data_IF_813675548061
#
_entry.id   IF_813675548061
#
_cell.length_a   1.000
_cell.length_b   1.000
_cell.length_c   1.000
_cell.angle_alpha   90.00
_cell.angle_beta   90.00
_cell.angle_gamma   90.00
#
_symmetry.space_group_name_H-M   'P 1'
#
loop_
_entity.id
_entity.type
_entity.pdbx_description
1 polymer ?
#
# COMPACT_ATOMS: atom_id res chain seq x y z
N UNK A 1 12.09 -10.90 -28.27
CA UNK A 1 11.64 -10.81 -26.56
C UNK A 1 12.13 -11.30 -25.67
N UNK A 2 13.07 -12.54 -25.41
CA UNK A 2 14.03 -12.59 -24.20
C UNK A 2 14.96 -11.46 -24.42
N UNK A 3 15.22 -10.26 -24.77
CA UNK A 3 16.46 -9.40 -24.66
C UNK A 3 15.76 -8.72 -23.23
N UNK A 4 14.16 -8.30 -23.99
CA UNK A 4 13.53 -7.32 -22.63
C UNK A 4 12.80 -7.82 -21.39
N UNK A 5 12.85 -9.45 -21.68
CA UNK A 5 12.76 -10.35 -20.46
C UNK A 5 14.15 -10.10 -19.73
N UNK A 6 15.24 -10.08 -20.11
CA UNK A 6 16.53 -9.75 -19.32
C UNK A 6 16.87 -8.56 -19.30
N UNK A 7 15.96 -7.65 -19.17
CA UNK A 7 16.54 -6.15 -18.73
C UNK A 7 15.49 -5.96 -17.45
N UNK A 8 14.21 -6.65 -17.72
CA UNK A 8 13.07 -6.76 -16.79
C UNK A 8 13.80 -7.36 -15.40
N UNK A 9 14.33 -8.34 -15.60
CA UNK A 9 15.18 -9.59 -14.55
C UNK A 9 16.11 -8.99 -13.82
N UNK A 10 16.82 -8.15 -14.89
CA UNK A 10 18.64 -7.08 -14.55
C UNK A 10 17.88 -5.83 -13.73
N UNK A 11 17.06 -5.86 -13.79
CA UNK A 11 16.03 -4.36 -12.91
C UNK A 11 16.00 -5.00 -11.89
N UNK A 12 14.86 -5.84 -11.58
CA UNK A 12 14.21 -5.96 -10.53
C UNK A 12 15.21 -7.27 -9.45
N UNK A 13 16.20 -7.48 -10.11
CA UNK A 13 17.76 -8.02 -9.41
C UNK A 13 18.81 -7.11 -8.75
N UNK A 14 18.96 -6.36 -9.75
CA UNK A 14 19.39 -4.65 -8.74
C UNK A 14 18.89 -4.26 -7.59
N UNK A 15 17.34 -3.75 -8.10
CA UNK A 15 16.50 -3.45 -6.85
C UNK A 15 15.97 -4.27 -5.88
N UNK A 16 16.24 -5.63 -6.25
CA UNK A 16 15.84 -6.63 -4.71
C UNK A 16 17.57 -6.41 -4.23
N UNK A 17 18.52 -6.24 -4.60
CA UNK A 17 20.47 -6.29 -4.25
C UNK A 17 20.37 -5.22 -3.42
N UNK A 18 19.90 -3.92 -3.73
CA UNK A 18 19.54 -3.00 -3.19
C UNK A 18 19.32 -2.95 -1.79
N UNK A 19 17.80 -3.54 -2.42
CA UNK A 19 17.39 -3.56 -0.48
C UNK A 19 17.08 -4.64 0.41
N UNK A 20 18.52 -5.65 0.10
CA UNK A 20 19.03 -6.51 1.10
C UNK A 20 19.73 -5.97 1.60
N UNK A 21 20.84 -4.79 0.66
CA UNK A 21 21.55 -4.08 1.35
C UNK A 21 21.42 -3.37 2.09
N UNK A 22 20.50 -2.54 1.79
CA UNK A 22 19.69 -1.27 2.50
C UNK A 22 18.63 -1.64 4.09
N UNK A 23 18.63 -3.02 4.12
CA UNK A 23 17.62 -3.98 4.91
C UNK A 23 17.68 -3.55 5.92
N UNK A 24 19.34 -3.59 7.10
CA UNK A 24 19.85 -4.08 7.75
C UNK A 24 20.35 -2.68 8.39
N UNK A 25 19.87 -1.70 8.12
CA UNK A 25 20.79 0.09 7.80
C UNK A 25 19.72 0.63 9.13
N UNK A 26 18.04 0.65 9.22
CA UNK A 26 17.88 1.30 9.93
C UNK A 26 16.90 0.21 11.18
N UNK A 27 16.82 0.18 12.30
CA UNK A 27 16.09 0.04 13.43
C UNK A 27 15.28 0.66 14.03
N UNK A 28 14.07 1.24 12.95
CA UNK A 28 13.07 2.25 13.29
C UNK A 28 11.99 1.45 14.53
N UNK A 29 11.52 2.16 14.85
CA UNK A 29 10.23 1.84 16.07
C UNK A 29 9.18 0.63 15.57
N UNK A 30 9.01 0.58 14.36
CA UNK A 30 8.02 0.05 13.85
C UNK A 30 8.69 -1.39 13.26
N UNK A 31 10.02 -1.39 13.13
CA UNK A 31 10.60 -2.47 12.55
C UNK A 31 10.18 -3.19 13.99
N UNK A 32 11.01 -2.66 15.10
CA UNK A 32 11.18 -3.30 16.77
C UNK A 32 9.78 -3.72 16.54
N UNK A 33 8.78 -3.11 16.68
CA UNK A 33 6.98 -3.78 16.79
C UNK A 33 6.98 -5.05 16.23
N UNK A 34 7.37 -5.16 14.83
CA UNK A 34 7.34 -6.69 13.73
C UNK A 34 8.06 -7.52 14.55
N UNK A 35 9.21 -6.86 14.79
CA UNK A 35 9.92 -8.48 15.26
C UNK A 35 9.66 -8.71 16.47
N UNK A 36 9.01 -8.17 17.61
CA UNK A 36 8.96 -8.80 18.26
C UNK A 36 7.11 -9.20 18.28
N UNK A 37 6.38 -8.84 17.40
CA UNK A 37 5.40 -9.52 17.05
C UNK A 37 5.54 -11.40 16.70
N UNK A 38 6.61 -11.10 15.17
CA UNK A 38 7.09 -12.27 14.93
C UNK A 38 7.44 -13.44 16.12
N UNK A 39 8.48 -12.91 16.78
CA UNK A 39 8.84 -13.54 17.93
C UNK A 39 8.20 -13.77 18.57
N UNK A 40 6.80 -13.51 19.31
CA UNK A 40 5.82 -13.88 20.10
C UNK A 40 4.94 -14.75 19.23
N UNK A 41 4.77 -14.92 17.95
CA UNK A 41 3.86 -15.16 17.61
C UNK A 41 4.35 -16.82 17.35
N UNK A 42 5.80 -17.04 16.93
CA UNK A 42 6.70 -18.10 17.04
C UNK A 42 6.42 -18.85 18.35
N UNK A 43 7.14 -18.03 18.96
CA UNK A 43 7.36 -18.94 20.42
C UNK A 43 6.01 -18.87 21.37
N UNK A 44 5.05 -18.15 20.85
CA UNK A 44 3.85 -19.01 21.82
C UNK A 44 2.59 -19.43 20.63
N UNK A 45 2.87 -19.65 19.51
CA UNK A 45 1.92 -20.00 18.64
C UNK A 45 0.74 -18.88 18.04
N UNK A 46 0.41 -19.08 16.80
CA UNK A 46 -0.89 -18.30 16.32
C UNK A 46 -2.03 -18.32 17.04
N UNK A 47 -2.22 -19.44 17.49
CA UNK A 47 -3.66 -19.17 18.60
C UNK A 47 -3.93 -18.24 19.49
N UNK A 48 -5.19 -17.74 19.34
CA UNK A 48 -5.35 -16.35 20.87
C UNK A 48 -4.33 -15.42 20.92
N UNK A 49 -3.12 -15.18 19.97
CA UNK A 49 -1.87 -14.59 20.11
C UNK A 49 -2.69 -12.87 19.71
N UNK A 50 -3.79 -12.51 19.56
CA UNK A 50 -4.14 -11.24 19.45
C UNK A 50 -4.53 -10.56 20.78
N UNK A 51 -4.55 -11.79 22.05
CA UNK A 51 -5.32 -11.33 22.67
C UNK A 51 -3.86 -12.00 23.89
N UNK A 52 -2.86 -12.56 23.77
CA UNK A 52 -2.00 -12.39 24.64
C UNK A 52 -1.75 -11.45 25.25
N UNK A 53 -1.38 -11.23 26.67
CA UNK A 53 -1.44 -10.03 27.89
C UNK A 53 -0.14 -9.52 27.92
N UNK A 54 0.68 -10.33 27.42
CA UNK A 54 2.21 -10.09 28.09
C UNK A 54 3.32 -9.53 26.24
N UNK A 55 2.63 -8.65 25.91
CA UNK A 55 3.05 -8.09 24.67
C UNK A 55 4.51 -6.94 25.26
N UNK A 56 5.73 -6.87 25.01
CA UNK A 56 6.85 -6.09 25.47
C UNK A 56 6.92 -4.60 24.89
N UNK A 57 6.03 -4.24 23.37
CA UNK A 57 6.41 -2.96 23.26
C UNK A 57 4.89 -2.67 22.73
N UNK A 58 4.02 -3.38 21.87
CA UNK A 58 2.93 -3.03 21.60
C UNK A 58 1.91 -4.29 21.14
N UNK A 59 0.62 -3.95 21.54
CA UNK A 59 -0.15 -5.25 21.23
C UNK A 59 -0.20 -5.41 19.50
N UNK A 60 -0.53 -6.38 19.16
CA UNK A 60 -0.91 -6.67 17.54
C UNK A 60 -2.01 -5.59 16.97
N UNK A 61 -1.76 -5.05 15.51
CA UNK A 61 -2.66 -4.14 15.45
C UNK A 61 -2.88 -4.63 13.43
N UNK A 62 -1.89 -5.65 13.12
CA UNK A 62 -2.28 -5.38 11.44
C UNK A 62 -3.50 -6.85 11.26
N UNK A 63 -3.52 -7.11 9.94
CA UNK A 63 -4.93 -7.89 9.77
C UNK A 63 -4.15 -9.75 9.67
N UNK A 64 -4.57 -10.09 9.79
CA UNK A 64 -4.12 -11.56 9.83
C UNK A 64 -3.37 -11.85 9.23
N UNK A 65 -3.59 -12.04 7.72
CA UNK A 65 -2.43 -12.20 6.78
C UNK A 65 -1.15 -11.64 6.62
N UNK A 66 -1.39 -10.68 7.31
CA UNK A 66 0.16 -9.95 7.46
C UNK A 66 0.56 -10.48 8.89
N UNK A 67 -0.04 -10.82 9.82
CA UNK A 67 0.41 -11.16 11.06
C UNK A 67 0.77 -12.72 10.40
N UNK A 68 0.67 -13.78 9.63
CA UNK A 68 1.13 -14.93 9.21
C UNK A 68 2.29 -14.27 9.08
N UNK A 69 2.50 -13.58 7.58
CA UNK A 69 3.57 -13.33 7.02
C UNK A 69 4.63 -12.96 8.16
N UNK A 70 4.44 -12.24 9.44
CA UNK A 70 5.55 -12.22 10.45
C UNK A 70 5.99 -13.54 11.08
N UNK A 71 5.15 -14.45 11.42
CA UNK A 71 5.25 -15.28 12.42
C UNK A 71 6.15 -15.89 11.03
N UNK A 72 5.93 -16.41 9.62
CA UNK A 72 6.42 -16.99 8.78
C UNK A 72 8.26 -16.08 8.85
N UNK A 73 8.53 -14.96 8.54
CA UNK A 73 9.60 -14.24 8.51
C UNK A 73 10.25 -14.72 10.21
N UNK A 74 9.80 -14.67 11.24
CA UNK A 74 10.65 -15.57 12.02
C UNK A 74 10.52 -17.38 11.82
N UNK A 75 9.85 -18.28 11.39
CA UNK A 75 9.94 -18.91 11.02
C UNK A 75 11.28 -19.62 10.40
N UNK A 76 11.40 -18.53 9.16
CA UNK A 76 12.45 -19.07 8.41
C UNK A 76 13.69 -18.69 8.77
N UNK A 77 13.35 -17.40 10.05
CA UNK A 77 14.95 -17.02 10.62
C UNK A 77 15.37 -18.39 11.30
N UNK A 78 14.11 -18.59 12.16
CA UNK A 78 15.02 -19.67 13.17
C UNK A 78 15.13 -21.18 12.49
N UNK A 79 15.10 -21.33 11.18
CA UNK A 79 15.27 -22.10 10.36
C UNK A 79 16.13 -22.06 9.28
N UNK A 80 17.01 -20.54 10.40
CA UNK A 80 18.21 -20.58 8.58
C UNK A 80 19.60 -22.10 8.69
N UNK A 81 19.31 -22.37 9.68
CA UNK A 81 20.59 -23.60 9.41
C UNK A 81 20.36 -24.08 7.84
N UNK A 82 19.03 -24.30 7.52
CA UNK A 82 19.15 -25.46 6.33
C UNK A 82 19.69 -24.55 5.21
N UNK A 83 20.27 -23.07 5.28
CA UNK A 83 21.44 -22.49 4.33
C UNK A 83 22.66 -23.07 4.29
N UNK A 84 22.99 -23.59 6.02
CA UNK A 84 24.32 -24.26 5.75
C UNK A 84 24.09 -25.78 5.51
N UNK A 85 23.06 -26.47 5.61
CA UNK A 85 23.06 -27.63 5.08
C UNK A 85 22.91 -27.76 3.50
N UNK A 86 22.07 -26.65 2.88
CA UNK A 86 21.99 -26.73 1.53
C UNK A 86 23.65 -26.33 1.12
N UNK A 87 24.23 -25.47 1.44
CA UNK A 87 25.89 -25.18 1.13
C UNK A 87 26.65 -26.44 1.18
N UNK A 88 26.23 -27.00 2.10
CA UNK A 88 27.23 -28.49 2.49
C UNK A 88 26.73 -29.50 1.19
N UNK A 89 25.55 -29.44 0.46
CA UNK A 89 25.58 -30.43 -0.08
C UNK A 89 25.83 -29.98 -1.90
N UNK A 90 25.52 -28.73 -2.32
CA UNK A 90 25.36 -28.04 -3.65
C UNK A 90 26.42 -26.88 -3.47
N UNK A 91 27.15 -26.73 -2.25
CA UNK A 91 28.13 -25.11 -2.27
C UNK A 91 27.55 -23.75 -2.65
N UNK A 92 25.78 -23.78 -2.45
CA UNK A 92 25.25 -22.96 -2.49
C UNK A 92 24.24 -22.85 -1.59
N UNK A 93 23.94 -21.44 -0.36
CA UNK A 93 24.42 -19.83 -0.68
C UNK A 93 25.98 -20.02 -0.31
N UNK A 94 27.07 -19.27 -0.93
CA UNK A 94 28.09 -18.85 -0.86
C UNK A 94 28.75 -18.55 0.97
N UNK A 95 29.36 -19.03 1.25
CA UNK A 95 29.63 -18.57 3.51
C UNK A 95 29.27 -17.55 3.62
N UNK A 96 29.80 -16.65 2.74
CA UNK A 96 29.73 -15.13 3.14
C UNK A 96 28.03 -14.31 3.31
N UNK A 97 27.03 -15.15 1.98
CA UNK A 97 25.67 -14.77 2.19
C UNK A 97 25.12 -15.32 3.70
N UNK A 98 25.81 -16.31 3.48
CA UNK A 98 25.17 -17.46 4.94
C UNK A 98 25.81 -16.41 6.46
N UNK A 99 26.90 -16.32 6.57
CA UNK A 99 27.14 -15.49 7.27
C UNK A 99 26.81 -13.52 7.40
N UNK A 100 26.37 -12.95 6.75
CA UNK A 100 25.78 -12.05 6.73
C UNK A 100 23.78 -12.74 6.87
N UNK A 101 23.59 -13.53 6.48
CA UNK A 101 22.22 -13.89 6.92
C UNK A 101 21.86 -14.36 8.16
N UNK A 102 22.83 -14.74 8.95
CA UNK A 102 23.20 -15.02 10.16
C UNK A 102 22.53 -13.75 11.42
N UNK A 103 23.60 -12.50 10.36
CA UNK A 103 23.41 -11.22 11.43
C UNK A 103 22.13 -10.58 11.19
N UNK A 104 21.83 -10.63 9.98
CA UNK A 104 20.91 -9.29 9.37
C UNK A 104 19.59 -9.99 8.72
N UNK A 105 18.88 -11.31 8.73
CA UNK A 105 18.36 -12.27 8.45
C UNK A 105 16.84 -12.23 8.64
N UNK A 106 16.69 -11.43 10.27
CA UNK A 106 15.44 -11.05 10.56
C UNK A 106 15.09 -10.06 10.34
N UNK A 107 15.73 -9.00 9.83
CA UNK A 107 15.20 -7.81 9.48
C UNK A 107 14.68 -8.17 7.93
N UNK A 108 15.87 -8.68 7.16
CA UNK A 108 15.53 -8.77 6.06
C UNK A 108 14.13 -9.66 5.82
N UNK A 109 13.74 -10.92 6.72
CA UNK A 109 12.44 -11.48 6.47
C UNK A 109 11.56 -10.49 6.63
N UNK A 110 11.46 -9.77 7.90
CA UNK A 110 10.15 -9.10 8.32
C UNK A 110 9.76 -7.86 6.98
N UNK A 111 11.12 -7.61 6.39
CA UNK A 111 10.93 -6.77 5.08
C UNK A 111 10.49 -7.24 3.81
N UNK A 112 10.89 -8.67 3.80
CA UNK A 112 10.33 -9.11 2.20
C UNK A 112 9.30 -9.09 1.72
N UNK A 113 8.38 -8.76 2.38
CA UNK A 113 6.89 -8.81 2.00
C UNK A 113 6.56 -6.99 1.40
N UNK A 114 7.51 -6.10 2.27
CA UNK A 114 7.35 -4.96 1.22
C UNK A 114 7.81 -4.91 0.17
N UNK A 115 9.23 -5.56 -0.07
CA UNK A 115 9.88 -5.77 -1.34
C UNK A 115 9.26 -6.79 -2.18
N UNK A 116 8.49 -7.73 -1.78
CA UNK A 116 7.70 -8.47 -2.87
C UNK A 116 6.55 -7.55 -3.54
N UNK A 117 5.61 -6.54 -2.54
CA UNK A 117 4.88 -5.80 -2.25
C UNK A 117 5.51 -4.79 -4.03
N UNK A 118 6.91 -4.58 -4.22
CA UNK A 118 7.41 -3.24 -4.70
C UNK A 118 7.18 -4.17 -6.13
N UNK A 119 7.94 -5.86 -6.60
CA UNK A 119 8.41 -6.34 -7.63
C UNK A 119 6.37 -6.45 -8.18
N UNK A 120 5.86 -6.90 -7.49
CA UNK A 120 4.46 -6.68 -7.68
C UNK A 120 3.92 -5.52 -8.82
N UNK A 121 4.05 -4.88 -7.99
CA UNK A 121 3.73 -2.85 -8.39
C UNK A 121 4.78 -2.75 -9.15
N UNK A 122 5.65 -2.73 -9.88
CA UNK A 122 6.48 -2.88 -10.72
C UNK A 122 5.93 -3.83 -11.97
N UNK A 123 5.64 -4.91 -12.12
CA UNK A 123 5.00 -5.80 -12.85
C UNK A 123 4.03 -5.13 -13.03
N UNK A 124 2.97 -5.01 -12.36
CA UNK A 124 1.79 -3.52 -12.51
C UNK A 124 2.03 -2.61 -13.71
N UNK A 125 2.80 -1.61 -13.00
CA UNK A 125 3.28 -0.98 -13.61
C UNK A 125 3.96 -1.32 -15.51
N UNK A 126 4.54 -2.25 -15.81
CA UNK A 126 4.79 -2.80 -16.80
C UNK A 126 3.80 -3.17 -17.47
N UNK A 127 2.79 -4.37 -16.98
CA UNK A 127 1.24 -3.98 -18.19
C UNK A 127 0.61 -3.36 -18.22
N UNK A 128 0.95 -2.13 -17.41
CA UNK A 128 -0.20 -1.54 -17.57
C UNK A 128 0.32 -0.25 -18.65
N UNK A 129 1.31 0.25 -18.61
CA UNK A 129 1.92 1.40 -19.16
C UNK A 129 2.29 0.44 -20.67
N UNK A 130 2.55 -1.17 -21.19
CA UNK A 130 2.49 -1.88 -22.14
C UNK A 130 1.11 -1.73 -23.11
N UNK A 131 0.26 -2.15 -22.13
CA UNK A 131 -0.94 -1.49 -22.77
C UNK A 131 -1.42 -0.33 -23.15
N UNK A 132 -1.35 0.81 -22.10
CA UNK A 132 -1.45 2.38 -22.66
C UNK A 132 -1.56 2.59 -23.66
N UNK A 133 0.21 2.49 -23.79
CA UNK A 133 1.18 2.58 -24.78
C UNK A 133 1.89 1.99 -26.23
N UNK A 134 1.36 0.75 -25.79
CA UNK A 134 1.70 -0.30 -26.96
C UNK A 134 3.76 -0.26 -26.93
N UNK A 135 4.01 0.06 -26.17
CA UNK A 135 5.56 0.39 -26.22
C UNK A 135 6.13 0.15 -25.12
N UNK A 136 6.90 -1.02 -25.25
CA UNK A 136 7.45 -2.15 -24.30
C UNK A 136 8.56 -1.08 -23.59
N UNK A 137 9.44 -0.29 -24.43
CA UNK A 137 10.49 0.63 -23.77
C UNK A 137 9.98 1.20 -22.31
N UNK A 138 8.79 1.71 -22.55
CA UNK A 138 8.03 2.73 -21.85
C UNK A 138 7.94 1.93 -20.40
N UNK A 139 7.02 0.65 -20.98
CA UNK A 139 7.10 -0.23 -19.90
C UNK A 139 7.79 -0.62 -18.51
N UNK A 140 9.24 -0.83 -19.67
CA UNK A 140 10.83 -1.31 -18.96
C UNK A 140 10.85 0.15 -18.07
N UNK A 141 10.74 1.23 -18.45
CA UNK A 141 10.82 2.73 -17.86
C UNK A 141 9.76 2.63 -16.51
N UNK A 142 8.83 2.09 -16.72
CA UNK A 142 7.95 1.84 -15.02
C UNK A 142 8.30 0.78 -14.56
N UNK A 143 9.19 -0.22 -14.68
CA UNK A 143 9.75 -1.21 -13.86
C UNK A 143 10.45 -0.45 -12.84
N UNK A 144 11.49 -0.04 -13.62
CA UNK A 144 12.68 0.82 -13.20
C UNK A 144 12.21 1.89 -12.15
N UNK A 145 11.07 3.09 -12.16
CA UNK A 145 10.44 4.07 -11.39
C UNK A 145 10.27 3.49 -10.50
N UNK A 146 9.53 2.11 -10.23
CA UNK A 146 9.43 1.42 -9.04
C UNK A 146 10.43 1.12 -8.36
N UNK A 147 11.15 -0.51 -8.84
CA UNK A 147 12.47 -1.16 -7.91
C UNK A 147 13.31 -0.02 -8.00
N UNK A 148 13.54 1.25 -8.16
CA UNK A 148 14.63 2.04 -8.26
C UNK A 148 14.23 3.55 -7.39
N UNK A 149 12.74 3.22 -7.15
CA UNK A 149 12.35 4.85 -6.54
C UNK A 149 12.90 4.87 -4.88
N UNK A 150 13.39 5.91 -4.72
CA UNK A 150 13.75 6.43 -3.59
C UNK A 150 12.53 6.09 -2.46
N UNK A 151 11.42 6.54 -2.63
CA UNK A 151 10.27 6.69 -2.14
C UNK A 151 10.21 5.21 -1.57
N UNK A 152 10.04 4.40 -2.22
CA UNK A 152 9.62 2.62 -2.51
C UNK A 152 10.50 2.01 -1.32
N UNK A 153 12.37 2.42 -1.82
CA UNK A 153 13.06 1.80 -0.95
C UNK A 153 13.02 2.15 0.36
N UNK A 154 12.92 3.48 0.61
CA UNK A 154 12.59 4.14 1.82
C UNK A 154 11.38 3.42 2.64
N UNK A 155 10.20 2.81 2.23
CA UNK A 155 9.64 2.64 2.88
C UNK A 155 9.84 0.98 3.05
N UNK A 156 10.11 0.20 2.30
CA UNK A 156 10.10 -1.15 2.35
C UNK A 156 11.06 -1.68 3.21
N UNK A 157 12.51 -1.04 2.41
CA UNK A 157 13.67 -1.65 2.58
C UNK A 157 14.18 -0.66 4.03
N UNK A 158 14.54 0.27 3.81
CA UNK A 158 15.01 1.35 4.98
C UNK A 158 14.15 1.49 6.21
N UNK A 159 13.10 1.65 6.42
CA UNK A 159 11.82 1.60 7.24
C UNK A 159 11.49 0.42 7.50
N UNK A 160 10.65 -0.38 6.52
CA UNK A 160 10.70 -1.83 6.94
C UNK A 160 8.69 -1.92 6.80
N UNK A 161 8.24 -0.59 6.56
CA UNK A 161 6.86 -0.89 6.35
C UNK A 161 6.46 -1.46 5.30
N UNK A 162 4.17 -1.83 4.73
CA UNK A 162 4.39 -2.89 4.41
C UNK A 162 2.97 -2.30 3.60
N UNK A 163 2.81 -1.14 3.46
CA UNK A 163 1.78 -0.19 3.01
C UNK A 163 1.88 -0.86 1.37
N UNK A 164 3.02 -0.65 0.85
CA UNK A 164 2.92 -0.97 -0.56
C UNK A 164 2.47 -2.05 -1.39
N UNK A 165 2.72 -3.47 -0.55
CA UNK A 165 2.16 -4.91 -1.13
C UNK A 165 0.55 -4.62 -0.80
N UNK A 166 -0.19 -4.37 0.25
CA UNK A 166 -1.31 -4.06 -0.09
C UNK A 166 -2.16 -3.27 -1.24
N UNK A 167 -1.55 -2.21 -1.01
CA UNK A 167 -1.47 -1.32 -2.20
C UNK A 167 -1.53 -2.33 -3.94
N UNK A 168 -0.47 -3.05 -3.89
CA UNK A 168 0.08 -4.04 -5.06
C UNK A 168 -1.28 -4.27 -5.36
N UNK A 169 -1.62 -5.08 -4.53
CA UNK A 169 -3.31 -6.61 -4.82
C UNK A 169 -4.57 -5.64 -4.84
N UNK A 170 -4.30 -4.00 -4.08
CA UNK A 170 -5.48 -3.72 -4.43
C UNK A 170 -5.74 -3.25 -6.21
N UNK A 171 -4.90 -2.84 -6.05
CA UNK A 171 -4.56 -2.69 -7.95
C UNK A 171 -4.61 -3.70 -9.15
N UNK A 172 -4.09 -4.71 -8.50
CA UNK A 172 -4.48 -6.08 -9.46
C UNK A 172 -5.81 -6.60 -9.03
N UNK A 173 -6.28 -6.52 -8.27
CA UNK A 173 -7.98 -6.27 -7.99
C UNK A 173 -8.59 -5.65 -8.90
N UNK A 174 -8.55 -4.40 -8.80
CA UNK A 174 -8.84 -3.31 -10.22
C UNK A 174 -8.93 -3.69 -11.14
N UNK A 175 -7.16 -3.75 -11.59
CA UNK A 175 -6.85 -4.18 -13.39
C UNK A 175 -8.34 -5.54 -13.61
N UNK A 176 -7.87 -6.32 -12.79
CA UNK A 176 -8.72 -7.84 -12.96
C UNK A 176 -10.42 -7.93 -13.02
N UNK A 177 -10.04 -6.66 -12.35
CA UNK A 177 -12.32 -5.82 -12.15
C UNK A 177 -12.53 -5.82 -14.15
N UNK A 178 -11.38 -5.06 -14.60
CA UNK A 178 -11.73 -4.80 -15.99
C UNK A 178 -11.89 -6.15 -16.99
N UNK A 179 -11.28 -7.11 -16.43
CA UNK A 179 -10.87 -8.67 -17.40
C UNK A 179 -12.29 -9.80 -17.81
N UNK A 180 -12.55 -9.89 -19.22
CA UNK A 180 -14.00 -10.75 -19.32
C UNK A 180 -13.37 -12.22 -18.32
N UNK A 181 -12.27 -12.36 -18.44
CA UNK A 181 -11.97 -13.98 -18.31
C UNK A 181 -11.25 -13.93 -16.91
N UNK A 182 -11.38 -13.11 -16.20
CA UNK A 182 -10.44 -12.97 -14.71
C UNK A 182 -11.38 -12.00 -13.72
N UNK A 183 -12.24 -11.76 -13.80
CA UNK A 183 -12.74 -10.85 -13.24
C UNK A 183 -13.65 -10.98 -11.87
N UNK A 184 -13.76 -12.70 -11.32
CA UNK A 184 -14.06 -13.44 -10.48
C UNK A 184 -12.69 -13.34 -9.36
N UNK A 185 -11.57 -13.07 -9.96
CA UNK A 185 -10.25 -13.24 -9.05
C UNK A 185 -10.10 -11.60 -8.38
N UNK A 186 -10.96 -10.25 -9.13
CA UNK A 186 -10.80 -9.05 -8.52
C UNK A 186 -11.31 -8.95 -7.39
N UNK A 187 -12.51 -9.49 -6.59
CA UNK A 187 -12.58 -9.30 -5.04
C UNK A 187 -12.03 -10.31 -4.03
N UNK A 188 -11.46 -11.66 -4.33
CA UNK A 188 -10.60 -12.14 -3.63
C UNK A 188 -9.44 -11.38 -3.81
N UNK A 189 -8.49 -10.66 -4.41
CA UNK A 189 -7.56 -10.01 -3.64
C UNK A 189 -7.84 -8.64 -3.83
N UNK A 190 -9.08 -8.09 -3.36
CA UNK A 190 -9.36 -7.41 -3.16
C UNK A 190 -9.61 -7.14 -1.41
N UNK A 191 -9.82 -8.29 -1.32
CA UNK A 191 -9.92 -8.84 0.03
C UNK A 191 -8.56 -9.24 0.90
N UNK A 192 -7.71 -9.72 -0.14
CA UNK A 192 -6.14 -10.47 0.21
C UNK A 192 -5.18 -9.05 0.29
N UNK A 193 -5.76 -7.60 -0.18
CA UNK A 193 -5.16 -6.30 0.36
C UNK A 193 -6.17 -5.93 1.73
N UNK A 194 -6.97 -5.80 1.72
CA UNK A 194 -7.61 -5.52 3.02
C UNK A 194 -7.02 -6.45 4.07
N UNK A 195 -6.89 -7.77 3.77
CA UNK A 195 -6.42 -8.33 4.72
C UNK A 195 -4.88 -8.16 5.24
N UNK A 196 -4.36 -7.73 4.45
CA UNK A 196 -2.83 -7.07 4.65
C UNK A 196 -2.90 -5.74 5.28
N UNK A 197 -3.25 -4.63 5.15
CA UNK A 197 -3.64 -3.18 5.51
C UNK A 197 -4.66 -2.95 5.23
N UNK A 198 -5.57 -2.38 6.71
CA UNK A 198 -6.76 -1.83 5.98
C UNK A 198 -6.76 -0.22 5.24
N UNK A 199 -5.21 0.11 5.37
CA UNK A 199 -5.62 1.61 4.35
C UNK A 199 -6.10 1.57 3.41
N UNK A 200 -5.59 0.39 2.22
CA UNK A 200 -6.62 0.11 1.11
C UNK A 200 -8.18 0.45 0.81
N UNK A 201 -8.76 0.33 2.29
CA UNK A 201 -10.44 0.92 2.06
C UNK A 201 -10.55 1.83 1.53
N UNK A 202 -9.69 2.76 1.53
CA UNK A 202 -9.83 4.32 0.75
C UNK A 202 -10.08 3.82 -0.80
N UNK A 203 -9.98 2.94 -1.18
CA UNK A 203 -10.21 2.60 -2.92
C UNK A 203 -11.77 1.82 -2.27
N UNK A 204 -11.92 1.60 -1.97
CA UNK A 204 -13.87 0.90 -1.91
C UNK A 204 -14.68 1.84 -2.55
N UNK A 205 -14.84 2.99 -2.13
CA UNK A 205 -15.74 4.12 -3.32
C UNK A 205 -15.70 4.11 -4.65
N UNK A 206 -14.47 3.86 -5.27
CA UNK A 206 -13.53 3.70 -6.71
C UNK A 206 -13.83 2.05 -7.26
N UNK A 207 -13.95 1.35 -5.98
CA UNK A 207 -14.27 -0.07 -6.78
C UNK A 207 -15.24 -0.03 -6.54
N UNK A 208 -16.48 0.40 -6.48
CA UNK A 208 -17.95 0.21 -6.05
C UNK A 208 -18.05 1.04 -7.43
N UNK A 209 -17.94 2.30 -7.95
CA UNK A 209 -18.50 3.04 -8.68
C UNK A 209 -18.49 2.31 -10.39
N UNK A 210 -16.85 1.57 -10.32
CA UNK A 210 -16.39 1.01 -11.07
C UNK A 210 -17.36 -0.23 -11.34
N UNK A 211 -17.12 -0.75 -10.54
CA UNK A 211 -18.36 -1.79 -10.29
C UNK A 211 -19.80 -1.62 -11.00
N UNK A 212 -20.27 -0.33 -10.77
CA UNK A 212 -22.06 0.11 -10.76
C UNK A 212 -21.38 0.23 -12.44
N UNK A 213 -20.55 1.38 -12.62
CA UNK A 213 -20.38 1.92 -14.51
C UNK A 213 -20.08 0.81 -15.34
N UNK A 214 -19.72 -0.55 -15.05
CA UNK A 214 -19.41 -1.94 -15.54
C UNK A 214 -20.07 -2.79 -15.34
N UNK A 215 -21.36 -2.86 -14.59
CA UNK A 215 -21.95 -3.54 -14.29
C UNK A 215 -22.64 -4.48 -15.33
N UNK A 216 -22.09 -6.01 -15.74
CA UNK A 216 -23.16 -6.72 -16.66
C UNK A 216 -23.72 -8.06 -15.87
N UNK A 217 -24.72 -8.33 -16.12
CA UNK A 217 -25.66 -9.29 -15.62
C UNK A 217 -25.30 -10.73 -15.60
N UNK A 218 -24.25 -11.04 -17.03
CA UNK A 218 -23.46 -11.82 -17.53
C UNK A 218 -22.34 -12.14 -16.32
N UNK A 219 -21.91 -10.75 -15.80
CA UNK A 219 -20.81 -11.33 -15.09
C UNK A 219 -21.19 -11.64 -13.65
N UNK A 220 -22.29 -11.37 -13.00
CA UNK A 220 -23.21 -11.70 -11.53
C UNK A 220 -22.68 -12.99 -10.76
N UNK A 221 -22.39 -14.01 -11.97
CA UNK A 221 -21.86 -15.54 -11.32
C UNK A 221 -20.51 -15.82 -11.20
N UNK A 222 -19.78 -14.97 -12.01
CA UNK A 222 -18.83 -15.08 -11.38
C UNK A 222 -17.94 -13.77 -10.27
N UNK A 223 -18.90 -12.93 -10.14
CA UNK A 223 -18.89 -11.97 -8.99
C UNK A 223 -19.35 -12.54 -8.11
N UNK A 224 -20.31 -13.16 -7.74
CA UNK A 224 -20.45 -14.12 -6.45
C UNK A 224 -19.48 -15.20 -6.03
N UNK A 225 -19.17 -15.64 -7.22
CA UNK A 225 -17.79 -17.13 -6.62
C UNK A 225 -17.03 -16.20 -6.29
N UNK A 226 -16.44 -14.84 -6.82
CA UNK A 226 -15.30 -13.99 -6.21
C UNK A 226 -15.71 -13.98 -5.00
N UNK A 227 -17.09 -13.21 -4.68
CA UNK A 227 -17.33 -12.95 -2.99
C UNK A 227 -17.22 -14.11 -2.30
N UNK A 228 -18.15 -15.05 -2.78
CA UNK A 228 -17.66 -16.74 -1.97
C UNK A 228 -16.09 -16.46 -1.63
N UNK A 229 -15.32 -16.80 -2.76
CA UNK A 229 -13.76 -17.08 -2.51
C UNK A 229 -12.85 -16.28 -1.63
N UNK A 230 -13.83 -15.24 -1.60
CA UNK A 230 -12.89 -13.90 -0.95
C UNK A 230 -13.64 -13.61 0.28
N UNK A 231 -14.84 -14.44 0.89
CA UNK A 231 -14.76 -14.57 1.99
C UNK A 231 -14.83 -16.06 2.68
N UNK A 232 -14.25 -16.81 1.55
CA UNK A 232 -13.50 -18.16 2.20
C UNK A 232 -12.12 -17.82 2.52
N UNK A 233 -11.26 -16.85 2.10
CA UNK A 233 -10.02 -16.40 1.71
C UNK A 233 -9.46 -15.82 3.30
N UNK A 234 -10.80 -15.08 3.48
CA UNK A 234 -11.17 -14.22 4.94
C UNK A 234 -10.84 -14.62 5.92
N UNK A 235 -11.83 -15.79 6.15
CA UNK A 235 -12.08 -16.73 6.76
C UNK A 235 -11.01 -17.43 7.47
N UNK A 236 -10.79 -18.28 6.74
CA UNK A 236 -9.33 -18.89 6.43
C UNK A 236 -7.70 -17.96 7.14
N UNK A 237 -7.96 -17.00 6.53
CA UNK A 237 -6.92 -16.16 7.25
C UNK A 237 -7.09 -16.11 8.48
N UNK A 238 -7.84 -16.14 9.69
CA UNK A 238 -8.70 -15.76 10.97
C UNK A 238 -8.23 -17.27 11.76
N UNK A 239 -8.79 -17.68 10.83
CA UNK A 239 -8.77 -19.67 11.34
C UNK A 239 -7.18 -19.90 12.29
N UNK A 240 -5.68 -19.42 11.81
CA UNK A 240 -4.91 -19.64 12.85
C UNK A 240 -4.61 -19.18 13.99
N UNK A 241 -5.68 -18.31 14.14
CA UNK A 241 -5.85 -17.11 15.07
C UNK A 241 -7.00 -17.16 16.60
N UNK A 242 -8.06 -18.02 15.78
CA UNK A 242 -9.29 -18.40 16.69
C UNK A 242 -9.13 -19.19 17.65
N UNK A 243 -9.89 -19.41 18.96
CA UNK A 243 -9.92 -20.17 19.90
C UNK A 243 -10.57 -21.79 19.73
N UNK A 244 -11.63 -21.81 19.05
CA UNK A 244 -12.33 -22.38 18.70
C UNK A 244 -12.39 -22.80 17.04
N UNK A 245 -12.35 -24.64 16.37
CA UNK A 245 -12.86 -24.82 15.61
C UNK A 245 -13.77 -25.60 16.00
N UNK A 246 -15.00 -25.11 15.16
CA UNK A 246 -14.63 -24.34 13.80
C UNK A 246 -15.36 -23.00 14.10
N UNK A 247 -14.60 -22.35 13.13
CA UNK A 247 -14.28 -20.59 13.66
C UNK A 247 -15.63 -19.76 13.91
N UNK A 248 -15.43 -19.08 14.93
CA UNK A 248 -16.74 -18.66 15.28
C UNK A 248 -16.14 -16.82 14.92
N UNK A 249 -17.33 -16.80 14.40
CA UNK A 249 -17.95 -15.00 13.86
C UNK A 249 -17.60 -13.85 14.91
N UNK A 250 -17.92 -14.30 16.29
CA UNK A 250 -17.72 -13.68 17.12
C UNK A 250 -16.66 -13.16 17.53
N UNK A 251 -15.21 -13.96 17.55
CA UNK A 251 -14.07 -14.10 17.90
C UNK A 251 -13.74 -13.28 16.62
N UNK A 252 -13.98 -13.66 15.14
CA UNK A 252 -13.13 -12.79 14.59
C UNK A 252 -13.95 -11.53 14.81
N UNK A 253 -14.82 -10.76 14.91
CA UNK A 253 -15.52 -9.60 15.11
C UNK A 253 -14.77 -8.94 16.69
N UNK A 254 -14.42 -9.84 17.20
CA UNK A 254 -13.92 -9.23 18.29
C UNK A 254 -12.20 -8.56 18.13
N UNK A 255 -11.57 -9.79 17.53
CA UNK A 255 -10.29 -9.24 17.01
C UNK A 255 -10.55 -7.78 15.47
N UNK A 256 -11.16 -7.91 14.85
CA UNK A 256 -11.30 -6.67 14.06
C UNK A 256 -11.40 -5.49 14.84
N UNK A 257 -12.80 -5.68 15.76
CA UNK A 257 -13.08 -4.44 16.25
C UNK A 257 -12.05 -3.91 17.22
N UNK A 258 -11.95 -4.91 18.17
CA UNK A 258 -10.31 -4.37 19.37
C UNK A 258 -8.91 -4.35 18.93
N UNK A 259 -8.77 -4.73 17.86
CA UNK A 259 -7.19 -4.96 17.66
C UNK A 259 -7.05 -4.25 15.79
N UNK A 260 -7.68 -4.46 15.21
CA UNK A 260 -7.32 -4.00 13.81
C UNK A 260 -8.32 -2.52 13.10
N UNK A 261 -9.66 -2.36 13.69
CA UNK A 261 -9.85 -1.07 13.24
C UNK A 261 -9.42 0.11 14.10
N UNK A 262 -9.15 -0.06 15.67
CA UNK A 262 -8.70 1.19 16.04
C UNK A 262 -7.25 1.27 15.36
N UNK A 263 -6.60 0.43 15.04
CA UNK A 263 -5.11 0.86 14.83
C UNK A 263 -5.26 1.42 13.00
N UNK A 264 -6.31 1.31 12.39
CA UNK A 264 -6.66 1.56 10.93
C UNK A 264 -6.96 3.04 11.28
N UNK A 265 -7.71 3.53 11.96
CA UNK A 265 -8.44 5.19 12.37
C UNK A 265 -6.29 5.31 13.00
N UNK A 266 -5.51 4.88 12.89
CA UNK A 266 -4.47 6.19 13.99
C UNK A 266 -4.70 6.14 15.18
N UNK A 267 -3.93 7.31 15.59
CA UNK A 267 -4.25 7.91 16.82
C UNK A 267 -5.15 9.13 15.85
N UNK A 268 -5.87 9.75 16.74
CA UNK A 268 -7.10 10.41 16.26
C UNK A 268 -6.21 11.40 16.63
N UNK A 269 -5.90 12.54 15.08
CA UNK A 269 -5.33 13.38 14.93
C UNK A 269 -5.79 14.18 14.33
N UNK A 270 -5.10 15.42 13.42
CA UNK A 270 -5.53 16.11 12.63
C UNK A 270 -4.85 15.90 11.49
N UNK A 271 -3.66 15.91 11.84
CA UNK A 271 -2.52 15.17 11.41
C UNK A 271 -1.22 14.26 12.18
N UNK A 272 -0.99 13.01 11.31
CA UNK A 272 0.20 11.55 12.17
C UNK A 272 1.51 12.29 11.24
N UNK A 273 1.74 12.79 11.11
CA UNK A 273 3.31 13.33 10.52
C UNK A 273 3.09 13.43 9.29
N UNK A 274 2.18 13.97 8.76
CA UNK A 274 1.67 14.11 7.02
C UNK A 274 1.73 15.21 6.53
N UNK A 275 2.46 15.39 5.33
CA UNK A 275 2.43 16.94 5.03
C UNK A 275 0.90 16.99 4.14
N UNK A 276 -0.30 17.31 5.31
CA UNK A 276 -1.29 17.69 4.86
C UNK A 276 -2.26 18.60 4.40
N UNK A 277 -3.50 18.77 4.32
CA UNK A 277 -3.97 20.25 3.96
C UNK A 277 -4.16 20.82 5.95
N UNK A 278 -4.70 19.55 6.98
CA UNK A 278 -4.56 20.21 8.44
C UNK A 278 -2.92 20.67 9.24
N UNK A 279 -1.75 20.06 8.21
CA UNK A 279 -0.67 20.86 8.61
C UNK A 279 -0.14 22.48 8.19
N UNK A 280 -1.26 22.46 7.22
CA UNK A 280 -0.78 24.18 6.98
C UNK A 280 -1.29 24.93 8.81
N UNK A 281 -2.35 24.53 9.04
CA UNK A 281 -2.95 25.49 10.31
C UNK A 281 -2.60 24.73 11.64
N UNK A 282 -2.41 23.57 11.65
CA UNK A 282 -1.82 23.06 13.28
C UNK A 282 -0.65 22.12 13.19
N UNK A 283 -0.28 22.30 14.45
CA UNK A 283 0.96 21.46 14.60
C UNK A 283 0.86 19.80 14.04
N UNK A 284 1.80 19.43 13.62
CA UNK A 284 2.14 17.64 13.47
C UNK A 284 2.12 17.16 15.25
N UNK A 285 1.02 16.15 14.54
CA UNK A 285 1.48 14.90 15.93
C UNK A 285 0.27 15.55 17.33
N UNK A 286 0.41 16.76 17.49
CA UNK A 286 -0.14 17.69 18.77
C UNK A 286 -2.22 17.53 18.53
N UNK A 287 -2.24 18.18 17.55
CA UNK A 287 -3.66 18.84 17.30
C UNK A 287 -4.48 17.28 17.41
N UNK A 288 -5.79 17.25 18.24
CA UNK A 288 -6.68 15.87 18.07
C UNK A 288 -7.87 16.05 16.78
N UNK A 289 -7.89 15.36 16.21
CA UNK A 289 -8.86 14.89 15.35
C UNK A 289 -10.32 15.32 15.41
N UNK A 290 -10.59 15.53 16.85
CA UNK A 290 -11.81 15.80 17.48
C UNK A 290 -12.12 17.29 18.07
N UNK A 291 -11.18 18.09 17.44
CA UNK A 291 -11.03 19.92 17.65
C UNK A 291 -12.65 20.29 16.95
N UNK A 292 -12.63 20.98 17.62
CA UNK A 292 -14.25 22.17 16.42
C UNK A 292 -13.19 22.80 15.72
N UNK A 293 -13.81 22.94 14.91
CA UNK A 293 -13.50 23.99 13.66
C UNK A 293 -15.06 24.32 13.13
N UNK A 294 -15.35 26.15 13.48
CA UNK A 294 -16.57 26.72 12.61
C UNK A 294 -17.49 25.12 12.95
N UNK A 295 -17.80 25.27 13.94
CA UNK A 295 -18.76 24.38 14.96
C UNK A 295 -18.81 22.79 13.92
N UNK A 296 -18.11 22.02 13.61
CA UNK A 296 -17.73 20.86 13.13
C UNK A 296 -16.98 20.45 13.66
N UNK A 297 -16.51 19.22 13.97
CA UNK A 297 -15.20 18.04 13.98
C UNK A 297 -14.18 17.90 13.04
N UNK A 298 -12.58 18.57 13.14
CA UNK A 298 -12.02 17.93 11.85
C UNK A 298 -12.13 17.21 11.24
N UNK A 299 -12.44 15.86 11.63
CA UNK A 299 -12.47 14.64 10.84
C UNK A 299 -13.72 14.26 10.23
N UNK A 300 -14.84 15.20 10.90
CA UNK A 300 -16.20 15.29 9.73
C UNK A 300 -15.38 16.12 8.67
N UNK A 301 -15.37 17.15 8.95
CA UNK A 301 -14.34 17.73 7.75
C UNK A 301 -13.75 17.12 7.20
N UNK A 302 -12.77 16.60 7.08
CA UNK A 302 -11.95 15.56 6.27
C UNK A 302 -12.73 14.54 5.89
N UNK A 303 -13.77 13.91 6.24
CA UNK A 303 -15.00 13.41 5.49
C UNK A 303 -15.55 14.01 4.74
N UNK A 304 -15.61 15.25 4.90
CA UNK A 304 -16.72 16.01 3.81
C UNK A 304 -16.16 16.26 2.40
N UNK A 305 -14.35 16.40 2.79
CA UNK A 305 -13.61 16.74 1.72
C UNK A 305 -13.36 15.58 0.81
N UNK A 306 -13.23 14.55 1.66
CA UNK A 306 -12.98 13.19 0.44
C UNK A 306 -14.35 12.59 0.05
N UNK A 307 -15.32 13.07 0.49
CA UNK A 307 -16.99 13.11 -0.32
C UNK A 307 -16.74 13.35 -1.22
N UNK A 308 -16.54 15.24 -1.45
CA UNK A 308 -16.22 16.25 -2.51
C UNK A 308 -15.44 15.49 -3.49
N UNK A 309 -14.19 14.59 -3.03
CA UNK A 309 -13.36 14.27 -4.25
C UNK A 309 -13.86 13.09 -4.90
N UNK A 310 -14.63 11.81 -4.08
CA UNK A 310 -15.30 10.92 -4.34
C UNK A 310 -16.58 11.61 -5.69
N UNK A 311 -17.41 12.00 -5.04
CA UNK A 311 -18.25 12.88 -5.67
C UNK A 311 -17.89 13.41 -7.15
N UNK A 312 -16.94 14.36 -7.27
CA UNK A 312 -16.06 14.77 -8.35
C UNK A 312 -15.76 13.65 -9.55
N UNK A 313 -14.81 12.71 -8.78
CA UNK A 313 -14.51 11.95 -9.36
C UNK A 313 -15.60 10.62 -10.35
N UNK A 314 -16.48 10.36 -9.39
CA UNK A 314 -17.92 9.76 -9.60
C UNK A 314 -18.71 10.45 -11.02
N UNK A 315 -18.53 11.77 -10.89
CA UNK A 315 -19.75 12.51 -12.02
C UNK A 315 -18.52 12.22 -13.10
N UNK A 316 -17.14 12.46 -13.15
CA UNK A 316 -16.09 12.34 -14.05
C UNK A 316 -16.55 11.36 -14.68
N UNK A 317 -15.90 10.36 -13.84
CA UNK A 317 -16.50 8.76 -14.32
C UNK A 317 -17.50 8.74 -14.76
N UNK A 318 -18.83 8.94 -14.11
CA UNK A 318 -19.91 8.81 -15.07
C UNK A 318 -20.62 9.11 -16.68
N UNK A 319 -19.83 10.58 -16.29
CA UNK A 319 -20.07 11.37 -18.05
C UNK A 319 -18.78 10.82 -18.75
N UNK A 320 -17.64 10.26 -19.23
CA UNK A 320 -16.66 9.95 -19.83
C UNK A 320 -16.16 8.41 -19.85
N UNK A 321 -15.93 7.94 -21.15
CA UNK A 321 -15.48 6.73 -20.96
C UNK A 321 -14.26 6.34 -20.03
N UNK A 322 -14.64 5.11 -20.16
CA UNK A 322 -13.56 4.79 -18.74
C UNK A 322 -12.29 4.08 -20.02
N UNK A 323 -11.45 4.61 -19.89
CA UNK A 323 -10.00 4.53 -20.13
C UNK A 323 -9.26 4.18 -19.29
N UNK A 324 -8.21 2.94 -19.55
CA UNK A 324 -6.81 2.86 -18.46
C UNK A 324 -6.35 4.40 -18.14
N UNK A 325 -5.95 4.88 -18.68
CA UNK A 325 -5.80 6.63 -18.17
C UNK A 325 -6.14 7.45 -17.43
N UNK A 326 -7.59 7.52 -17.66
CA UNK A 326 -8.45 8.02 -16.53
C UNK A 326 -8.65 7.64 -15.31
N UNK A 327 -8.63 5.57 -15.46
CA UNK A 327 -8.93 4.74 -14.22
C UNK A 327 -7.80 4.78 -13.40
N UNK A 328 -6.77 5.67 -13.80
CA UNK A 328 -5.32 5.34 -12.72
C UNK A 328 -5.65 6.96 -12.17
N UNK A 329 -5.74 7.97 -12.70
CA UNK A 329 -6.45 8.94 -12.26
C UNK A 329 -6.98 9.37 -11.41
N UNK A 330 -8.72 8.41 -11.05
CA UNK A 330 -9.19 8.21 -10.82
C UNK A 330 -8.65 7.81 -9.12
N UNK A 331 -8.06 6.33 -9.01
CA UNK A 331 -7.20 5.69 -8.28
C UNK A 331 -6.20 7.17 -7.71
N UNK A 332 -5.01 8.35 -8.27
CA UNK A 332 -4.43 8.86 -7.52
C UNK A 332 -5.25 9.68 -6.99
N UNK A 333 -6.59 10.59 -8.03
CA UNK A 333 -7.47 11.32 -7.03
C UNK A 333 -7.93 11.10 -5.63
N UNK A 334 -8.75 10.02 -5.77
CA UNK A 334 -9.24 9.05 -4.57
C UNK A 334 -8.28 9.57 -3.60
N UNK A 335 -7.19 8.46 -3.79
CA UNK A 335 -5.68 7.91 -2.96
C UNK A 335 -5.09 9.27 -2.61
N UNK A 336 -4.88 9.97 -3.49
CA UNK A 336 -4.27 11.19 -2.99
C UNK A 336 -4.98 12.23 -2.21
N UNK A 337 -6.40 12.68 -2.58
CA UNK A 337 -7.17 13.05 -2.25
C UNK A 337 -7.18 12.93 -0.60
N UNK A 338 -7.54 11.56 -0.66
CA UNK A 338 -7.66 11.14 1.45
C UNK A 338 -6.47 11.52 1.87
N UNK A 339 -5.50 11.11 1.54
CA UNK A 339 -4.03 11.54 2.04
C UNK A 339 -3.72 13.01 2.38
N UNK A 340 -4.19 13.93 1.58
CA UNK A 340 -4.16 14.84 1.82
C UNK A 340 -5.21 16.28 2.44
N UNK A 341 -6.14 15.07 2.68
CA UNK A 341 -7.69 15.82 2.91
C UNK A 341 -8.30 15.24 4.33
N UNK A 342 -8.44 14.30 4.89
CA UNK A 342 -8.64 13.16 5.76
C UNK A 342 -7.75 13.39 7.00
N UNK A 343 -8.30 13.76 7.80
CA UNK A 343 -7.07 13.34 9.14
C UNK A 343 -6.93 11.88 9.62
N UNK A 344 -6.28 11.98 10.62
CA UNK A 344 -5.40 10.77 10.88
C UNK A 344 -4.38 10.04 9.53
N UNK A 345 -4.04 10.40 8.74
CA UNK A 345 -3.60 10.64 7.87
C UNK A 345 -1.89 9.96 8.42
N UNK A 346 -1.13 8.34 8.36
CA UNK A 346 0.30 8.67 8.30
C UNK A 346 1.01 9.24 7.67
N UNK A 347 2.68 9.51 7.43
CA UNK A 347 3.31 9.98 6.32
C UNK A 347 3.68 9.05 5.16
N UNK A 348 3.05 7.85 5.17
CA UNK A 348 3.19 7.14 4.56
C UNK A 348 2.09 6.57 3.33
N UNK A 349 0.79 6.64 3.86
CA UNK A 349 -0.28 6.13 3.69
C UNK A 349 -0.98 6.88 2.06
N UNK A 350 -0.15 7.14 1.23
CA UNK A 350 -0.08 7.31 0.16
C UNK A 350 0.18 6.61 -0.70
N UNK A 351 0.59 5.25 -0.47
CA UNK A 351 1.21 4.20 -1.47
C UNK A 351 0.14 4.05 -2.96
N UNK A 352 -1.22 3.75 -2.21
CA UNK A 352 -2.13 3.86 -3.45
C UNK A 352 -2.02 4.98 -4.65
N UNK A 353 -1.93 6.32 -4.21
CA UNK A 353 -2.01 6.73 -4.95
C UNK A 353 0.07 6.79 -5.70
N UNK A 354 0.76 6.32 -5.46
CA UNK A 354 2.11 6.02 -5.53
C UNK A 354 1.92 5.17 -7.03
N UNK A 355 1.41 4.32 -6.49
CA UNK A 355 1.34 3.20 -8.01
C UNK A 355 1.23 4.16 -9.02
N UNK A 356 -0.35 4.98 -8.52
CA UNK A 356 -0.84 5.19 -9.91
C UNK A 356 -0.03 6.80 -10.53
N UNK A 357 0.48 7.44 -9.97
CA UNK A 357 1.44 8.11 -9.82
C UNK A 357 2.68 7.98 -11.17
N UNK A 358 3.16 7.17 -10.71
CA UNK A 358 4.68 6.70 -11.43
C UNK A 358 4.34 5.78 -12.65
N UNK A 359 2.96 5.12 -13.19
CA UNK A 359 2.60 4.75 -14.13
C UNK A 359 2.06 5.95 -14.98
N UNK A 360 1.37 6.85 -14.45
CA UNK A 360 1.03 8.35 -15.20
C UNK A 360 2.06 8.94 -15.96
N UNK A 361 3.13 9.07 -14.73
CA UNK A 361 4.18 9.59 -15.31
C UNK A 361 4.87 9.30 -16.73
N UNK A 362 4.97 7.95 -16.40
CA UNK A 362 5.43 7.07 -18.25
C UNK A 362 4.33 7.88 -19.11
N UNK A 363 2.95 7.39 -19.12
CA UNK A 363 2.12 7.28 -20.15
C UNK A 363 1.47 9.07 -20.75
N UNK A 364 1.43 9.72 -19.39
CA UNK A 364 0.68 11.17 -19.90
C UNK A 364 1.53 12.11 -20.46
N UNK A 365 1.24 13.08 -21.22
CA UNK A 365 2.12 14.07 -21.94
C UNK A 365 3.06 15.00 -21.10
N UNK A 366 4.28 15.17 -21.95
CA UNK A 366 5.12 15.79 -21.25
C UNK A 366 5.06 16.36 -20.69
N UNK A 367 4.26 17.67 -19.94
CA UNK A 367 3.95 19.27 -19.70
C UNK A 367 3.05 18.34 -18.54
N UNK A 368 2.81 17.37 -18.45
CA UNK A 368 2.13 16.95 -16.28
C UNK A 368 3.15 15.99 -15.77
N UNK A 369 4.36 15.23 -16.72
CA UNK A 369 5.11 14.86 -16.04
C UNK A 369 6.05 15.68 -14.57
N UNK A 370 6.05 16.96 -14.84
CA UNK A 370 7.48 17.07 -14.13
C UNK A 370 6.06 17.34 -12.31
N UNK A 371 4.91 17.38 -12.48
CA UNK A 371 3.99 17.66 -11.08
C UNK A 371 3.66 16.30 -10.95
N UNK A 372 4.11 15.27 -11.34
CA UNK A 372 4.21 13.80 -10.58
C UNK A 372 5.64 13.30 -10.15
N UNK A 373 6.86 13.87 -11.09
CA UNK A 373 8.46 13.98 -10.38
C UNK A 373 8.20 14.67 -9.08
N UNK A 374 7.10 15.90 -9.02
CA UNK A 374 7.34 16.95 -7.90
C UNK A 374 6.46 16.16 -6.97
N UNK A 375 5.58 14.87 -7.37
CA UNK A 375 4.85 14.56 -6.14
C UNK A 375 5.55 13.39 -5.30
N UNK A 376 6.08 12.81 -6.23
CA UNK A 376 7.44 11.88 -6.06
C UNK A 376 8.78 12.34 -4.54
N UNK A 377 9.00 13.57 -4.56
CA UNK A 377 9.69 14.31 -4.40
C UNK A 377 9.26 14.49 -2.96
N UNK A 378 7.81 15.01 -3.05
CA UNK A 378 7.13 15.43 -1.94
C UNK A 378 6.67 14.85 -0.91
N UNK A 379 6.49 13.46 -1.39
CA UNK A 379 6.71 12.05 -0.62
C UNK A 379 7.76 11.48 -0.05
N UNK A 380 8.87 11.40 -0.56
CA UNK A 380 10.20 11.32 -0.27
C UNK A 380 10.63 12.38 1.09
N UNK A 381 9.97 13.55 0.66
CA UNK A 381 10.60 14.60 1.78
C UNK A 381 9.46 14.30 2.91
N UNK A 382 8.42 13.94 2.79
CA UNK A 382 7.42 13.38 3.96
C UNK A 382 7.59 12.31 4.80
N UNK A 383 8.25 11.25 3.76
CA UNK A 383 9.37 10.50 4.77
C UNK A 383 9.83 10.72 5.37
N UNK A 384 10.53 11.33 4.96
CA UNK A 384 12.30 11.71 5.87
C UNK A 384 12.01 13.00 6.99
N UNK A 385 11.33 13.76 6.76
CA UNK A 385 11.18 15.12 7.84
C UNK A 385 9.07 15.04 8.33
N UNK A 386 9.04 13.47 8.64
CA UNK A 386 7.62 12.93 9.10
C UNK A 386 8.15 13.61 10.74
N UNK A 387 9.16 13.87 11.38
CA UNK A 387 9.72 14.01 12.49
C UNK A 387 9.76 15.77 12.28
N UNK A 388 9.40 16.48 13.21
CA UNK A 388 9.09 17.80 12.79
C UNK A 388 11.02 18.47 13.51
N UNK A 389 11.85 18.72 12.21
CA UNK A 389 12.82 20.13 13.28
C UNK A 389 12.29 21.40 12.42
N UNK A 390 11.53 21.79 11.44
CA UNK A 390 10.85 23.04 11.50
C UNK A 390 9.24 23.33 10.86
N UNK A 391 8.63 23.92 11.62
CA UNK A 391 7.44 23.85 11.07
C UNK A 391 6.99 24.99 10.23
N UNK A 392 7.67 25.75 9.85
CA UNK A 392 7.65 26.21 8.47
C UNK A 392 7.68 25.52 7.27
N UNK A 393 8.80 24.90 7.12
CA UNK A 393 9.12 23.67 6.12
C UNK A 393 7.91 22.80 5.90
N UNK A 394 7.48 22.61 6.59
CA UNK A 394 6.06 20.98 6.83
C UNK A 394 4.97 22.28 6.35
N UNK A 395 4.79 23.72 6.42
CA UNK A 395 3.61 24.42 6.47
C UNK A 395 3.85 24.47 4.49
N UNK A 396 5.36 25.10 4.30
CA UNK A 396 5.58 25.04 2.73
C UNK A 396 5.37 24.08 2.19
N UNK A 397 6.30 22.31 2.90
CA UNK A 397 5.94 21.62 1.63
C UNK A 397 4.25 21.24 1.36
N UNK A 398 3.35 20.83 2.80
CA UNK A 398 2.00 20.77 2.61
C UNK A 398 1.45 22.05 1.60
N UNK A 399 1.61 22.46 1.79
CA UNK A 399 0.85 23.99 0.77
C UNK A 399 1.16 23.70 -0.52
N UNK A 400 2.64 23.26 -0.85
CA UNK A 400 3.24 22.88 -2.84
C UNK A 400 3.02 21.57 -2.66
N UNK A 401 1.77 20.50 -1.78
CA UNK A 401 1.73 19.26 -1.85
C UNK A 401 0.14 19.99 -2.07
N UNK A 402 -0.58 20.19 -2.10
CA UNK A 402 -2.06 20.47 -2.62
C UNK A 402 -2.24 21.35 -3.66
N UNK A 403 -1.43 22.46 -3.71
CA UNK A 403 -1.11 22.90 -5.00
C UNK A 403 -0.91 21.93 -5.97
N UNK A 404 -0.20 21.25 -6.03
CA UNK A 404 0.60 20.32 -6.95
C UNK A 404 -0.84 18.87 -7.42
N UNK A 405 -1.56 18.66 -6.51
CA UNK A 405 -2.16 17.91 -6.48
C UNK A 405 -3.65 18.25 -7.71
N UNK A 406 -4.18 19.98 -7.25
CA UNK A 406 -5.27 20.85 -8.04
C UNK A 406 -4.82 20.79 -8.96
N UNK A 407 -3.52 21.59 -9.49
CA UNK A 407 -2.53 21.25 -10.72
C UNK A 407 -2.95 20.13 -11.46
N UNK A 408 -2.39 19.17 -11.36
CA UNK A 408 -2.47 17.83 -11.76
C UNK A 408 -4.48 17.23 -12.24
N UNK A 409 -5.26 17.94 -11.38
CA UNK A 409 -6.58 18.10 -11.37
C UNK A 409 -6.99 18.60 -12.45
N UNK A 410 -6.47 19.80 -12.40
CA UNK A 410 -7.41 20.97 -14.05
C UNK A 410 -6.36 20.50 -15.02
N UNK A 411 -5.44 19.79 -15.33
CA UNK A 411 -4.84 19.30 -16.35
C UNK A 411 -5.33 17.96 -16.42
N UNK A 412 -6.02 17.07 -15.50
CA UNK A 412 -6.99 15.86 -15.93
C UNK A 412 -8.42 16.91 -16.81
N UNK A 413 -8.86 17.12 -16.10
CA UNK A 413 -10.52 17.75 -16.36
C UNK A 413 -10.11 18.66 -18.08
N UNK A 414 -8.80 19.28 -18.25
CA UNK A 414 -9.06 19.93 -19.22
C UNK A 414 -8.43 18.92 -20.45
N UNK A 415 -8.05 17.78 -20.68
CA UNK A 415 -8.38 16.52 -21.21
C UNK A 415 -8.91 16.07 -21.80
N UNK A 416 -10.09 16.00 -20.62
CA UNK A 416 -11.52 15.46 -21.34
C UNK A 416 -11.87 15.85 -22.66
N UNK A 417 -12.23 15.26 -23.83
CA UNK A 417 -12.72 16.32 -24.66
C UNK A 417 -13.81 16.58 -24.61
N UNK A 418 -14.24 17.86 -24.34
CA UNK A 418 -16.08 18.06 -24.56
C UNK A 418 -16.74 17.46 -25.20
N UNK A 419 -17.67 16.59 -25.57
CA UNK A 419 -18.83 16.02 -25.90
C UNK A 419 -19.40 16.86 -26.30
N UNK A 420 -19.44 17.70 -27.54
CA UNK A 420 -20.43 18.22 -28.04
C UNK A 420 -21.26 17.71 -28.58
#
# INVERSE_FOLDING_TARGET
MAKKIGQITLIILIGILIRILISPLNTSGDIAVHQEWARVLYRKGLTNSYFYSHWPTSIPTQPPLMMLGFWLSEHLYQNQYVLSELHNQIHLPPTAIILWFDQNGEFLLLKIWAIIGDIISALIAYFVIKKITQKSNLAIIGVLLIMLNPVSIYESAFWGQNDIIGSAFAYASLLLFTSANASFLSIPLFIVAFSIKPTVTILIPIYILIFIKMFKYKLLLSQFAGITIGLILLILSFKPFLNQSPPNINEIYTIVNHRISPSSKGVIRASNSAFNFYSLFYTLDRTPGNLPFLFINLNILGIIFYIIIVTAVAFHLFKNKLTPTNYLFYIFFISQGAFIFMTSMLERYFFPAFIASNILLVTNPKNTRKYFILQNILWLLNLIFSRPQSLLLVKILSLVAILNYLTIYSFFISQTPNKK
#
